data_IF_544945068341
#
_entry.id   IF_544945068341
#
_cell.length_a   1.000
_cell.length_b   1.000
_cell.length_c   1.000
_cell.angle_alpha   90.00
_cell.angle_beta   90.00
_cell.angle_gamma   90.00
#
_symmetry.space_group_name_H-M   'P 1'
#
loop_
_entity.id
_entity.type
_entity.pdbx_description
1 polymer ?
#
# COMPACT_ATOMS: atom_id res chain seq x y z
N UNK A 1 21.39 21.86 -1.40
CA UNK A 1 20.75 21.17 -2.77
C UNK A 1 20.46 19.68 -2.66
N UNK A 2 19.23 19.15 -2.80
CA UNK A 2 19.24 17.60 -3.19
C UNK A 2 19.21 17.31 -4.25
N UNK A 3 19.66 16.39 -4.40
CA UNK A 3 19.96 15.99 -5.98
C UNK A 3 18.53 15.38 -5.95
N UNK A 4 17.57 15.96 -7.31
CA UNK A 4 16.60 15.00 -7.43
C UNK A 4 16.96 13.75 -7.80
N UNK A 5 15.65 13.05 -7.50
CA UNK A 5 16.52 11.63 -8.02
C UNK A 5 15.14 11.25 -9.36
N UNK A 6 16.34 11.25 -10.23
CA UNK A 6 15.80 11.06 -11.86
C UNK A 6 14.86 9.50 -11.73
N UNK A 7 13.70 9.73 -11.48
CA UNK A 7 12.42 8.63 -11.54
C UNK A 7 12.24 8.60 -13.06
N UNK A 8 12.89 7.18 -13.38
CA UNK A 8 11.94 7.00 -14.75
C UNK A 8 10.78 7.29 -14.72
N UNK A 9 10.07 7.91 -15.53
CA UNK A 9 8.50 7.86 -15.65
C UNK A 9 8.16 7.23 -17.23
N UNK A 10 7.88 5.90 -16.96
CA UNK A 10 8.10 5.04 -18.46
C UNK A 10 6.00 5.43 -18.68
N UNK A 11 4.63 5.57 -17.49
CA UNK A 11 3.59 5.28 -17.93
C UNK A 11 3.27 6.67 -18.52
N UNK A 12 2.47 6.72 -19.89
CA UNK A 12 1.78 8.07 -20.40
C UNK A 12 0.95 8.71 -19.69
N UNK A 13 0.29 7.80 -18.81
CA UNK A 13 -0.51 8.54 -17.70
C UNK A 13 0.04 9.12 -16.39
N UNK A 14 1.49 8.56 -15.81
CA UNK A 14 1.74 9.45 -15.06
C UNK A 14 2.25 10.77 -15.51
N UNK A 15 3.23 10.85 -17.06
CA UNK A 15 4.41 11.66 -17.18
C UNK A 15 2.78 12.87 -17.59
N UNK A 16 1.40 12.68 -18.08
CA UNK A 16 0.73 13.38 -18.06
C UNK A 16 -0.10 14.15 -16.87
N UNK A 17 0.07 12.97 -15.77
CA UNK A 17 -0.18 13.24 -14.03
C UNK A 17 0.20 14.82 -13.31
N UNK A 18 1.80 14.45 -14.04
CA UNK A 18 2.70 15.26 -13.96
C UNK A 18 3.01 16.63 -14.45
N UNK A 19 2.45 17.11 -15.58
CA UNK A 19 2.38 18.03 -16.43
C UNK A 19 1.35 18.55 -16.43
N UNK A 20 -0.14 18.30 -16.23
CA UNK A 20 -1.58 18.78 -16.15
C UNK A 20 -1.70 18.81 -15.13
N UNK A 21 -1.07 18.81 -13.72
CA UNK A 21 -1.42 18.68 -12.46
C UNK A 21 -2.90 17.70 -11.92
N UNK A 22 -3.10 17.86 -10.84
CA UNK A 22 -4.27 16.79 -10.02
C UNK A 22 -6.06 17.54 -10.74
N UNK A 23 -6.02 18.01 -11.54
CA UNK A 23 -7.56 18.29 -12.54
C UNK A 23 -7.37 17.05 -13.68
N UNK A 24 -6.59 16.84 -14.31
CA UNK A 24 -6.61 16.17 -15.50
C UNK A 24 -7.07 14.91 -15.24
N UNK A 25 -7.99 14.25 -16.30
CA UNK A 25 -9.13 13.33 -16.20
C UNK A 25 -7.42 12.54 -16.85
N UNK A 26 -7.38 11.41 -16.14
CA UNK A 26 -5.83 10.43 -17.05
C UNK A 26 -6.53 9.38 -18.03
N UNK A 27 -7.51 8.91 -17.82
CA UNK A 27 -8.18 7.75 -18.78
C UNK A 27 -9.29 8.36 -19.36
N UNK A 28 -9.45 8.35 -20.50
CA UNK A 28 -10.49 9.14 -21.23
C UNK A 28 -11.48 7.20 -21.68
N UNK A 29 -11.25 6.36 -21.49
CA UNK A 29 -12.03 4.77 -21.80
C UNK A 29 -12.20 4.73 -20.18
N UNK A 30 -12.90 3.62 -20.39
CA UNK A 30 -13.06 2.70 -19.29
C UNK A 30 -13.39 0.95 -19.79
N UNK A 31 -12.69 0.13 -19.67
CA UNK A 31 -11.29 -0.29 -18.93
C UNK A 31 -10.07 1.01 -19.41
N UNK A 32 -9.36 1.21 -19.01
CA UNK A 32 -8.06 1.38 -19.46
C UNK A 32 -7.03 1.13 -20.17
N UNK A 33 -6.56 1.38 -21.41
CA UNK A 33 -5.31 0.74 -22.27
C UNK A 33 -4.58 0.11 -21.53
N UNK A 34 -3.72 0.77 -20.61
CA UNK A 34 -2.41 0.52 -19.67
C UNK A 34 -3.27 -0.28 -18.31
N UNK A 35 -3.45 -1.77 -17.99
CA UNK A 35 -3.68 -1.64 -16.88
C UNK A 35 -2.88 -1.94 -15.80
N UNK A 36 -2.00 -1.62 -15.76
CA UNK A 36 -0.50 -1.52 -14.75
C UNK A 36 -0.29 -0.45 -14.26
N UNK A 37 0.47 -0.72 -13.05
CA UNK A 37 1.20 1.24 -12.60
C UNK A 37 2.72 0.17 -12.68
N UNK A 38 3.50 0.85 -12.53
CA UNK A 38 4.65 0.77 -12.22
C UNK A 38 5.76 1.61 -11.46
N UNK A 39 6.25 1.26 -10.33
CA UNK A 39 6.60 2.11 -9.34
C UNK A 39 7.87 1.97 -9.44
N UNK A 40 8.47 3.22 -9.27
CA UNK A 40 10.29 3.27 -9.04
C UNK A 40 10.84 2.45 -8.08
N UNK A 41 12.29 2.58 -8.17
CA UNK A 41 12.63 1.71 -6.74
C UNK A 41 12.57 2.58 -5.39
N UNK A 42 12.01 1.62 -4.83
CA UNK A 42 11.61 2.49 -3.48
C UNK A 42 12.05 1.19 -2.19
N UNK A 43 11.30 1.75 -1.14
CA UNK A 43 11.77 0.64 0.03
C UNK A 43 10.61 -0.59 0.28
N UNK A 44 9.42 -0.66 -1.02
CA UNK A 44 9.16 -1.53 -1.32
C UNK A 44 9.65 -2.45 -2.17
N UNK A 45 9.56 -3.80 -2.21
CA UNK A 45 9.76 -4.47 -3.25
C UNK A 45 9.15 -4.74 -4.38
N UNK A 46 8.10 -3.98 -4.16
CA UNK A 46 6.93 -4.33 -5.59
C UNK A 46 7.32 -3.07 -6.52
N UNK A 47 7.08 -3.46 -7.80
CA UNK A 47 7.89 -2.45 -9.15
C UNK A 47 6.79 -2.69 -9.74
N UNK A 48 5.87 -3.35 -9.89
CA UNK A 48 4.14 -3.43 -10.68
C UNK A 48 3.07 -3.89 -9.88
N UNK A 49 2.14 -2.79 -9.72
CA UNK A 49 0.59 -3.50 -9.58
C UNK A 49 -0.35 -3.68 -11.18
N UNK A 50 -0.54 -4.83 -11.15
CA UNK A 50 -1.02 -5.20 -12.64
C UNK A 50 -3.23 -4.96 -11.78
N UNK A 51 -3.66 -4.12 -12.18
CA UNK A 51 -5.18 -4.14 -12.27
C UNK A 51 -6.37 -4.51 -13.09
N UNK A 52 -5.29 -5.31 -14.06
CA UNK A 52 -6.06 -6.29 -15.43
C UNK A 52 -7.42 -6.96 -14.93
N UNK A 53 -6.71 -8.27 -13.64
CA UNK A 53 -7.65 -8.76 -12.94
C UNK A 53 -8.70 -8.33 -12.27
N UNK A 54 -8.96 -6.96 -12.27
CA UNK A 54 -10.55 -6.49 -11.39
C UNK A 54 -10.98 -6.01 -12.64
N UNK A 55 -10.61 -5.76 -13.82
CA UNK A 55 -11.42 -5.48 -14.65
C UNK A 55 -12.42 -6.63 -15.59
N UNK A 56 -13.26 -5.70 -15.97
CA UNK A 56 -14.16 -6.54 -16.85
C UNK A 56 -15.22 -7.57 -15.29
N UNK A 57 -15.51 -7.33 -13.92
CA UNK A 57 -16.17 -7.99 -12.84
C UNK A 57 -17.43 -6.92 -13.12
N UNK A 58 -17.38 -6.17 -13.59
CA UNK A 58 -18.67 -5.50 -12.91
C UNK A 58 -18.54 -4.14 -12.27
N UNK A 59 -17.21 -3.72 -11.90
CA UNK A 59 -16.90 -2.53 -11.09
C UNK A 59 -15.67 -1.83 -11.66
N UNK A 60 -15.59 -1.36 -13.17
CA UNK A 60 -15.02 -0.87 -13.86
C UNK A 60 -14.27 0.24 -13.34
N UNK A 61 -15.75 1.10 -13.06
CA UNK A 61 -15.75 2.57 -13.05
C UNK A 61 -14.39 3.00 -11.52
N UNK A 62 -14.82 2.25 -10.82
CA UNK A 62 -14.54 1.99 -9.56
C UNK A 62 -12.99 1.78 -9.59
N UNK A 63 -12.70 0.59 -10.31
CA UNK A 63 -11.28 0.10 -10.88
C UNK A 63 -10.37 1.04 -11.08
N UNK A 64 -10.82 1.99 -12.20
CA UNK A 64 -10.19 2.86 -13.08
C UNK A 64 -9.45 4.25 -12.30
N UNK A 65 -11.05 4.62 -11.22
CA UNK A 65 -10.74 5.55 -10.07
C UNK A 65 -10.00 5.45 -9.81
N UNK A 66 -9.49 4.05 -8.84
CA UNK A 66 -8.58 4.05 -7.73
C UNK A 66 -7.20 3.93 -8.53
N UNK A 67 -6.95 3.19 -9.97
CA UNK A 67 -6.39 3.42 -10.68
C UNK A 67 -5.73 4.71 -10.90
N UNK A 68 -6.43 5.91 -11.59
CA UNK A 68 -6.38 7.09 -11.58
C UNK A 68 -5.80 7.69 -10.29
N UNK A 69 -6.23 7.78 -9.15
CA UNK A 69 -5.84 8.03 -7.87
C UNK A 69 -4.31 7.41 -7.46
N UNK A 70 -3.85 6.24 -7.70
CA UNK A 70 -2.53 5.86 -7.59
C UNK A 70 -1.48 6.59 -8.42
N UNK A 71 -2.12 6.87 -9.92
CA UNK A 71 -1.23 7.40 -10.97
C UNK A 71 -1.07 9.02 -10.20
N UNK A 72 -2.27 9.40 -9.31
CA UNK A 72 -1.88 10.51 -9.78
C UNK A 72 -0.79 10.85 -8.13
N UNK A 73 -0.96 9.78 -6.91
CA UNK A 73 -0.54 9.65 -5.66
C UNK A 73 1.01 9.47 -6.29
N UNK A 74 1.49 8.81 -7.31
CA UNK A 74 2.89 8.91 -7.80
C UNK A 74 3.46 9.26 -8.57
N UNK A 75 2.49 10.44 -9.46
CA UNK A 75 3.00 11.56 -9.97
C UNK A 75 3.14 12.84 -8.74
N UNK A 76 2.61 12.42 -7.82
CA UNK A 76 2.87 13.54 -6.60
C UNK A 76 3.79 12.94 -6.12
N UNK A 77 4.39 11.81 -5.46
CA UNK A 77 5.19 11.26 -4.89
C UNK A 77 6.73 11.72 -5.76
N UNK A 78 6.64 11.85 -7.08
CA UNK A 78 7.68 12.01 -8.50
C UNK A 78 8.23 13.96 -8.06
N UNK A 79 7.32 14.47 -8.26
CA UNK A 79 7.24 15.92 -8.28
C UNK A 79 7.84 16.56 -7.12
N UNK A 80 7.35 16.24 -5.62
CA UNK A 80 7.40 16.52 -4.59
C UNK A 80 9.04 16.00 -4.21
N UNK A 81 9.79 14.92 -4.98
CA UNK A 81 10.74 14.02 -4.22
C UNK A 81 10.73 13.60 -3.19
N UNK A 82 9.25 12.70 -2.80
CA UNK A 82 8.90 11.87 -1.98
C UNK A 82 8.98 12.73 -0.36
N UNK A 83 8.90 13.78 -0.50
CA UNK A 83 8.21 14.71 0.74
C UNK A 83 6.88 14.95 1.25
N UNK A 84 5.67 14.56 0.01
CA UNK A 84 4.40 14.54 0.67
C UNK A 84 4.01 13.55 0.96
N UNK A 85 4.61 12.38 -0.21
CA UNK A 85 4.15 11.13 0.09
C UNK A 85 5.24 10.15 -0.67
N UNK A 86 5.60 9.06 -0.17
CA UNK A 86 6.71 7.87 -0.06
C UNK A 86 5.94 7.13 -1.36
N UNK A 87 6.94 6.97 -2.65
CA UNK A 87 6.16 5.59 -3.58
C UNK A 87 5.91 4.44 -2.47
N UNK A 88 6.59 3.79 -1.35
CA UNK A 88 6.55 3.20 -0.81
C UNK A 88 5.21 2.97 -0.28
N UNK A 89 4.63 3.83 0.08
CA UNK A 89 3.37 4.42 0.72
C UNK A 89 2.37 4.20 0.01
N UNK A 90 2.45 4.68 -1.56
CA UNK A 90 1.25 3.97 -2.30
C UNK A 90 1.02 2.96 -3.33
N UNK A 91 2.50 1.91 -3.07
CA UNK A 91 2.78 0.65 -3.39
C UNK A 91 1.96 0.41 -2.18
N UNK A 92 1.88 0.32 -1.11
CA UNK A 92 1.21 -0.10 0.31
C UNK A 92 -0.27 0.30 0.12
N UNK A 93 -1.04 0.93 -0.43
CA UNK A 93 -2.03 0.93 -0.95
C UNK A 93 -2.93 0.45 -1.69
N UNK A 94 -1.74 -0.31 -2.61
CA UNK A 94 -2.65 -1.03 -3.85
C UNK A 94 -2.34 -2.22 -3.31
N UNK A 95 -1.43 -3.35 -2.46
CA UNK A 95 -1.23 -4.58 -2.20
C UNK A 95 -2.03 -4.93 -0.88
N UNK A 96 -2.05 -3.58 -0.14
CA UNK A 96 -2.92 -3.82 1.30
C UNK A 96 -3.84 -3.26 1.29
N UNK A 97 -4.37 -2.17 0.33
CA UNK A 97 -5.62 -1.79 0.94
C UNK A 97 -6.31 -2.35 -0.67
N UNK A 98 -6.28 -2.04 -2.11
CA UNK A 98 -7.40 -2.29 -3.02
C UNK A 98 -7.27 -3.35 -3.17
N UNK A 99 -6.53 -4.35 -3.10
CA UNK A 99 -6.33 -5.44 -3.12
C UNK A 99 -7.70 -6.31 -2.47
N UNK A 100 -7.62 -6.02 -1.38
CA UNK A 100 -8.72 -6.67 -0.30
C UNK A 100 -10.05 -5.87 -0.72
N UNK A 101 -9.66 -4.90 -1.09
CA UNK A 101 -11.15 -3.66 -1.46
C UNK A 101 -11.75 -4.78 -3.00
N UNK A 102 -11.13 -4.79 -4.11
CA UNK A 102 -11.39 -5.48 -5.04
C UNK A 102 -12.06 -6.81 -5.05
N UNK A 103 -11.59 -7.84 -3.90
CA UNK A 103 -12.07 -8.55 -3.55
C UNK A 103 -12.81 -8.88 -2.77
N UNK A 104 -13.62 -7.99 -1.94
CA UNK A 104 -14.60 -7.54 -1.29
C UNK A 104 -15.72 -7.04 -2.66
N UNK A 105 -16.12 -6.19 -3.46
CA UNK A 105 -16.37 -5.76 -4.82
C UNK A 105 -16.79 -6.75 -5.37
N UNK A 106 -16.28 -8.02 -5.72
CA UNK A 106 -16.68 -9.02 -6.24
C UNK A 106 -17.31 -9.80 -5.38
N UNK A 107 -17.26 -10.00 -3.95
CA UNK A 107 -18.10 -10.92 -3.35
C UNK A 107 -19.51 -10.04 -3.00
N UNK A 108 -19.48 -8.59 -3.06
CA UNK A 108 -20.20 -7.68 -2.93
C UNK A 108 -21.30 -7.89 -4.11
N UNK A 109 -21.06 -7.49 -5.17
CA UNK A 109 -21.69 -8.23 -6.55
C UNK A 109 -22.40 -9.57 -6.68
N UNK A 110 -21.73 -10.16 -6.13
CA UNK A 110 -22.13 -11.83 -6.45
C UNK A 110 -23.13 -11.84 -5.11
N UNK A 111 -22.74 -10.80 -4.01
CA UNK A 111 -24.38 -11.26 -3.09
C UNK A 111 -25.66 -10.45 -3.14
N UNK A 112 -25.49 -9.61 -4.17
CA UNK A 112 -26.59 -8.53 -4.89
C UNK A 112 -27.36 -9.02 -5.91
N UNK A 113 -25.86 -10.27 -6.41
CA UNK A 113 -27.32 -10.71 -8.15
C UNK A 113 -26.61 -10.74 -9.39
N UNK A 114 -25.52 -9.76 -8.92
CA UNK A 114 -24.63 -9.20 -10.27
C UNK A 114 -25.42 -7.64 -10.55
N UNK A 115 -24.69 -7.29 -11.53
CA UNK A 115 -25.22 -5.91 -12.15
C UNK A 115 -23.54 -5.09 -12.12
N UNK A 116 -23.53 -4.47 -12.15
CA UNK A 116 -22.96 -3.09 -12.11
C UNK A 116 -22.50 -2.34 -10.42
N UNK A 117 -21.19 -2.32 -10.47
CA UNK A 117 -20.93 -1.52 -8.93
C UNK A 117 -20.80 -0.30 -9.41
N UNK A 118 -21.23 1.40 -9.28
CA UNK A 118 -20.38 2.44 -9.65
C UNK A 118 -19.95 3.40 -8.56
N UNK A 119 -19.55 4.18 -8.97
CA UNK A 119 -18.77 4.68 -7.87
C UNK A 119 -19.76 5.54 -6.56
N UNK A 120 -21.00 5.77 -7.43
CA UNK A 120 -22.34 6.20 -6.32
C UNK A 120 -22.96 5.43 -5.28
N UNK A 121 -22.56 3.85 -6.08
CA UNK A 121 -23.14 2.85 -5.13
C UNK A 121 -22.23 2.68 -3.60
N UNK A 122 -20.80 3.36 -3.22
CA UNK A 122 -20.02 3.12 -2.59
C UNK A 122 -20.40 4.18 -1.75
N UNK A 123 -21.66 3.94 -0.36
CA UNK A 123 -22.24 4.36 0.31
C UNK A 123 -21.74 4.18 1.50
N UNK A 124 -22.62 4.73 2.69
CA UNK A 124 -22.52 4.70 4.17
C UNK A 124 -22.55 3.05 4.30
N UNK A 125 -23.57 2.28 3.96
CA UNK A 125 -23.34 1.25 4.30
C UNK A 125 -22.82 -0.11 3.34
N UNK A 126 -22.08 0.30 2.61
CA UNK A 126 -21.51 -0.26 1.56
C UNK A 126 -19.79 -0.44 2.44
N UNK A 127 -19.67 0.88 3.05
CA UNK A 127 -18.38 0.77 3.67
C UNK A 127 -18.59 0.61 5.25
N UNK A 128 -19.66 0.05 5.62
CA UNK A 128 -20.19 -0.36 7.12
C UNK A 128 -19.89 -1.92 6.61
N UNK A 129 -20.76 -2.13 5.51
CA UNK A 129 -20.14 -3.79 5.53
C UNK A 129 -19.03 -4.37 4.55
N UNK A 130 -18.54 -3.34 3.92
CA UNK A 130 -16.53 -3.53 3.91
C UNK A 130 -16.36 -3.55 5.16
N UNK A 131 -16.27 -2.87 5.85
CA UNK A 131 -15.88 -2.61 7.75
C UNK A 131 -16.15 -4.08 8.19
N UNK A 132 -17.37 -4.71 8.38
CA UNK A 132 -17.97 -5.88 8.92
C UNK A 132 -17.08 -7.50 7.83
N UNK A 133 -16.69 -6.99 6.56
CA UNK A 133 -16.26 -8.08 6.01
C UNK A 133 -14.56 -8.03 6.60
N UNK A 134 -13.69 -7.53 6.77
CA UNK A 134 -12.65 -6.79 7.63
C UNK A 134 -12.24 -7.66 8.80
N UNK A 135 -13.82 -7.48 9.75
CA UNK A 135 -13.70 -7.87 11.02
C UNK A 135 -13.51 -9.16 11.16
N UNK A 136 -14.04 -10.02 10.08
CA UNK A 136 -14.16 -11.38 9.68
C UNK A 136 -13.20 -12.16 9.56
N UNK A 137 -12.13 -11.59 8.53
CA UNK A 137 -11.00 -11.93 7.77
C UNK A 137 -9.76 -11.92 8.74
N UNK A 138 -9.62 -10.64 9.33
CA UNK A 138 -8.47 -10.12 9.66
C UNK A 138 -8.10 -9.70 11.58
N UNK A 139 -7.18 -9.81 11.40
CA UNK A 139 -6.86 -9.44 13.50
C UNK A 139 -6.99 -7.22 13.50
N UNK A 140 -7.60 -7.54 14.20
CA UNK A 140 -8.15 -5.40 14.41
C UNK A 140 -7.01 -4.60 14.04
N UNK A 141 -5.36 -5.12 13.94
CA UNK A 141 -4.47 -4.10 13.13
C UNK A 141 -4.20 -4.19 12.17
N UNK A 142 -4.83 -5.53 11.29
CA UNK A 142 -4.95 -5.74 10.07
C UNK A 142 -6.25 -5.23 9.35
N UNK A 143 -7.31 -4.79 10.02
CA UNK A 143 -8.67 -4.54 9.87
C UNK A 143 -8.58 -2.59 9.67
N UNK A 144 -7.72 -2.02 10.60
CA UNK A 144 -7.39 -0.97 10.83
C UNK A 144 -6.69 -0.05 9.33
N UNK A 145 -5.51 -0.98 9.05
CA UNK A 145 -4.55 -1.12 8.24
C UNK A 145 -4.63 -1.24 6.61
N UNK A 146 -5.66 -1.92 6.38
CA UNK A 146 -6.14 -2.50 5.13
C UNK A 146 -7.26 -1.09 5.44
N UNK A 147 -8.05 -0.54 6.16
CA UNK A 147 -8.91 -0.11 5.94
C UNK A 147 -8.73 1.41 5.59
N UNK A 148 -7.64 2.33 6.67
CA UNK A 148 -6.40 3.41 6.35
C UNK A 148 -6.44 3.48 5.08
N UNK A 149 -5.32 2.54 4.31
CA UNK A 149 -5.07 2.34 3.09
C UNK A 149 -6.50 2.72 2.25
N UNK A 150 -7.12 2.28 2.05
CA UNK A 150 -8.61 2.18 1.27
C UNK A 150 -8.85 3.60 1.39
N UNK A 151 -9.36 4.19 2.47
CA UNK A 151 -9.39 5.30 2.85
C UNK A 151 -9.00 6.66 2.31
N UNK A 152 -7.32 6.48 2.42
CA UNK A 152 -6.60 7.37 1.53
C UNK A 152 -7.12 7.12 -0.01
N UNK A 153 -7.14 6.04 -0.74
CA UNK A 153 -7.06 6.25 -2.15
C UNK A 153 -8.42 6.48 -2.16
N UNK A 154 -9.76 6.31 -1.84
CA UNK A 154 -10.99 6.84 -1.89
C UNK A 154 -11.36 8.29 -1.67
N UNK A 155 -10.56 9.07 -0.64
CA UNK A 155 -10.23 10.25 -0.27
C UNK A 155 -9.76 11.04 -1.69
N UNK A 156 -9.08 10.48 -2.45
CA UNK A 156 -8.23 10.99 -3.74
C UNK A 156 -9.10 10.77 -4.78
N UNK A 157 -10.41 9.82 -4.47
CA UNK A 157 -11.36 10.36 -5.88
C UNK A 157 -11.91 11.40 -5.68
N UNK A 158 -12.32 12.46 -6.84
CA UNK A 158 -12.89 13.48 -7.10
C UNK A 158 -14.01 13.74 -6.69
N UNK A 159 -14.70 12.53 -7.82
CA UNK A 159 -16.04 12.42 -7.98
C UNK A 159 -17.12 12.43 -6.96
N UNK A 160 -16.83 11.93 -5.66
CA UNK A 160 -17.57 11.55 -4.52
C UNK A 160 -16.97 12.18 -3.49
N UNK A 161 -17.66 13.32 -2.39
CA UNK A 161 -17.40 13.72 -1.19
C UNK A 161 -17.42 12.12 -0.34
N UNK A 162 -16.54 11.45 -0.25
CA UNK A 162 -15.87 10.56 0.37
C UNK A 162 -15.86 11.00 1.50
N UNK A 163 -15.50 12.31 2.24
CA UNK A 163 -15.40 12.90 3.32
C UNK A 163 -16.81 12.49 4.07
N UNK A 164 -18.04 12.95 3.32
CA UNK A 164 -19.30 12.44 4.16
C UNK A 164 -19.96 11.04 4.50
N UNK A 165 -19.07 9.93 3.47
CA UNK A 165 -19.56 8.60 3.39
C UNK A 165 -18.23 7.94 4.33
N UNK A 166 -16.98 8.32 4.38
CA UNK A 166 -16.13 8.25 5.48
C UNK A 166 -16.03 8.26 7.06
N UNK A 167 -16.22 6.85 8.14
CA UNK A 167 -16.53 7.99 9.34
C UNK A 167 -14.94 8.43 9.32
N UNK A 168 -14.82 9.18 10.58
CA UNK A 168 -13.81 9.67 10.82
C UNK A 168 -13.10 9.21 11.57
N UNK A 169 -13.20 8.52 12.50
CA UNK A 169 -11.94 7.86 13.23
C UNK A 169 -13.04 6.36 13.38
N UNK A 170 -12.81 5.26 12.49
CA UNK A 170 -13.92 4.02 11.84
C UNK A 170 -13.00 2.72 13.20
N UNK A 171 -11.35 3.23 13.60
CA UNK A 171 -10.88 2.34 14.62
C UNK A 171 -10.46 2.79 15.91
N UNK A 172 -11.16 3.14 17.08
CA UNK A 172 -10.71 3.69 18.20
C UNK A 172 -10.06 3.18 19.59
N UNK A 173 -9.50 3.62 20.09
CA UNK A 173 -8.74 2.59 21.26
C UNK A 173 -7.81 2.08 21.10
N UNK A 174 -7.39 1.66 19.96
CA UNK A 174 -6.31 0.74 19.14
C UNK A 174 -5.15 0.26 19.75
N UNK A 175 -4.49 1.42 20.66
CA UNK A 175 -3.46 1.36 21.83
C UNK A 175 -4.07 0.57 23.14
N UNK A 176 -5.17 0.47 23.37
CA UNK A 176 -5.48 -0.48 24.21
C UNK A 176 -5.76 -1.82 24.01
N UNK A 177 -5.56 -2.28 23.04
CA UNK A 177 -6.15 -3.49 22.29
C UNK A 177 -4.84 -4.07 21.58
N UNK A 178 -3.67 -3.53 21.75
CA UNK A 178 -2.27 -4.13 20.62
C UNK A 178 -1.84 -4.19 22.13
N UNK A 179 -1.19 -5.11 23.10
CA UNK A 179 -0.06 -5.71 24.08
C UNK A 179 1.30 -5.23 23.38
N UNK A 180 1.62 -4.22 23.62
CA UNK A 180 3.29 -4.23 22.91
C UNK A 180 3.92 -5.61 23.95
N UNK A 181 4.98 -6.02 22.94
CA UNK A 181 5.69 -6.94 23.33
C UNK A 181 6.73 -6.64 24.77
N UNK A 182 6.98 -7.68 25.39
CA UNK A 182 7.64 -6.91 26.69
C UNK A 182 9.22 -6.99 26.65
N UNK A 183 9.14 -5.30 26.70
CA UNK A 183 10.75 -4.87 26.57
C UNK A 183 11.81 -6.44 27.48
N UNK A 184 12.74 -6.72 27.06
CA UNK A 184 13.72 -6.71 27.77
C UNK A 184 14.21 -6.31 29.03
N UNK A 185 14.22 -7.26 29.94
CA UNK A 185 14.74 -7.02 31.26
C UNK A 185 16.20 -6.57 31.47
N UNK A 186 16.72 -6.07 32.22
CA UNK A 186 18.13 -5.28 32.43
C UNK A 186 19.32 -6.51 32.49
N UNK A 187 18.97 -7.66 32.96
CA UNK A 187 19.28 -8.96 32.77
C UNK A 187 19.36 -10.05 31.41
N UNK A 188 18.10 -9.83 30.85
CA UNK A 188 18.17 -10.24 29.58
C UNK A 188 18.78 -9.64 28.64
N UNK A 189 18.74 -8.28 28.68
CA UNK A 189 19.75 -7.15 27.89
C UNK A 189 21.28 -7.13 27.92
N UNK A 190 21.40 -7.75 29.36
CA UNK A 190 22.91 -8.06 29.68
C UNK A 190 23.28 -9.08 29.12
N UNK A 191 22.59 -10.34 29.17
CA UNK A 191 22.91 -11.48 28.67
C UNK A 191 23.39 -11.64 26.89
N UNK A 192 21.75 -11.02 26.24
CA UNK A 192 22.16 -10.62 24.57
C UNK A 192 23.14 -10.23 24.38
N UNK A 193 23.71 -9.09 25.13
CA UNK A 193 24.89 -8.47 24.55
C UNK A 193 26.51 -9.30 24.62
N UNK A 194 26.49 -10.13 25.95
CA UNK A 194 27.12 -11.19 26.10
C UNK A 194 27.22 -12.07 25.11
N UNK A 195 26.03 -12.86 24.50
CA UNK A 195 26.44 -13.61 23.83
C UNK A 195 26.53 -13.02 22.62
N UNK A 196 26.16 -11.63 21.79
CA UNK A 196 26.07 -11.15 20.64
C UNK A 196 27.78 -11.19 20.71
N UNK A 197 28.61 -10.53 21.77
CA UNK A 197 30.06 -10.47 21.83
C UNK A 197 30.55 -11.13 21.58
N UNK A 198 30.52 -12.31 22.15
CA UNK A 198 30.97 -13.79 21.79
C UNK A 198 31.14 -14.40 20.80
N UNK A 199 29.90 -14.52 20.15
CA UNK A 199 29.49 -14.71 18.49
C UNK A 199 30.47 -13.80 18.21
N UNK A 200 30.64 -13.05 17.77
CA UNK A 200 31.52 -11.96 17.29
C UNK A 200 32.63 -12.27 17.47
N UNK A 201 33.53 -12.51 18.37
CA UNK A 201 34.62 -12.98 18.78
C UNK A 201 35.18 -14.09 18.37
N UNK A 202 33.78 -15.23 18.49
CA UNK A 202 33.98 -16.48 17.60
C UNK A 202 34.39 -16.51 16.13
N UNK A 203 33.56 -15.37 15.15
CA UNK A 203 33.71 -15.44 14.30
C UNK A 203 35.00 -14.69 13.81
N UNK A 204 35.43 -13.79 14.19
CA UNK A 204 36.66 -13.57 14.11
C UNK A 204 37.78 -14.24 14.45
N UNK A 205 38.06 -14.38 15.43
CA UNK A 205 38.62 -16.13 15.70
C UNK A 205 38.66 -17.28 14.51
N UNK A 206 37.10 -17.72 14.31
CA UNK A 206 37.23 -18.36 12.82
C UNK A 206 37.61 -17.97 11.42
N UNK A 207 37.42 -16.45 11.54
CA UNK A 207 37.96 -16.37 10.16
C UNK A 207 39.42 -16.13 10.06
N UNK A 208 39.94 -15.47 10.88
CA UNK A 208 41.77 -15.35 11.33
C UNK A 208 41.97 -17.09 11.18
N UNK A 209 41.63 -18.07 11.98
CA UNK A 209 41.67 -19.35 11.45
C UNK A 209 41.61 -20.45 10.08
N UNK A 210 40.78 -19.52 9.44
CA UNK A 210 40.36 -20.13 7.87
C UNK A 210 41.37 -19.20 6.63
N UNK A 211 41.81 -18.07 7.19
CA UNK A 211 43.20 -17.40 6.86
C UNK A 211 44.51 -18.25 6.12
N UNK A 212 44.47 -18.72 7.48
CA UNK A 212 45.90 -19.71 7.51
C UNK A 212 45.84 -20.88 7.13
N UNK A 213 44.11 -21.88 6.67
CA UNK A 213 44.57 -22.38 5.73
C UNK A 213 44.81 -22.54 4.32
N UNK A 214 44.21 -21.26 3.72
CA UNK A 214 44.11 -21.33 2.60
C UNK A 214 45.94 -20.81 1.79
N UNK A 215 46.88 -20.45 2.93
CA UNK A 215 47.75 -20.05 2.47
C UNK A 215 48.91 -21.57 2.49
N UNK A 216 48.47 -22.60 2.49
CA UNK A 216 49.00 -24.12 2.37
C UNK A 216 48.84 -24.68 1.61
N UNK A 217 48.28 -24.35 0.55
CA UNK A 217 47.97 -25.47 -1.00
C UNK A 217 48.75 -24.59 -2.24
#
# INVERSE_FOLDING_TARGET
MSKAKDFKIQSPSIKLAVEGGAAVRLHPKVPPVIQHVEFPASTSNQRVFNFAPFYNKGFDEVVTNCQSTIERYLALAISSNQTEISIGTVAGYCNGGLNKFFAFCEIWLSAMGGGKLMLSDIDRNFIASFKKHLESKLAYGGQRTVYFRLKSVLMGIRQVDFKTILPGNPYPNIKQRTKSEKAYSKGERKRLVQALSTEIHRAVAGAECNTVIELKL
#
